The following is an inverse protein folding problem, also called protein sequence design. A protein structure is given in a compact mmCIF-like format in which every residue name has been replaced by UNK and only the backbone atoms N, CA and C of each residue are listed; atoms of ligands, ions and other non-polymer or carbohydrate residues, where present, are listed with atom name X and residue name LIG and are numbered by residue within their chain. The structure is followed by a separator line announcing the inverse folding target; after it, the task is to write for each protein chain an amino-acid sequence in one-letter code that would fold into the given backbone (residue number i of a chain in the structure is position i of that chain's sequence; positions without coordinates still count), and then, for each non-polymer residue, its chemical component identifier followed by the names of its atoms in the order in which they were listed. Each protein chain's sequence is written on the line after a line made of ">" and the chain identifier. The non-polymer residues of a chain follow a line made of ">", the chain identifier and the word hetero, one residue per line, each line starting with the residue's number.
data_IF_361304054905
#
_entry.id   IF_361304054905
#
_cell.length_a   1.000
_cell.length_b   1.000
_cell.length_c   1.000
_cell.angle_alpha   90.00
_cell.angle_beta   90.00
_cell.angle_gamma   90.00
#
_symmetry.space_group_name_H-M   'P 1'
#
loop_
_entity.id
_entity.type
_entity.pdbx_description
1 polymer ?
#
# COMPACT_ATOMS: atom_id res chain seq x y z
N UNK A 1 -43.15 6.31 23.75
CA UNK A 1 -42.36 5.20 24.23
C UNK A 1 -43.64 3.91 23.83
N UNK A 2 -43.04 3.48 22.20
CA UNK A 2 -44.47 2.32 22.81
C UNK A 2 -44.32 1.11 23.48
N UNK A 3 -44.80 0.61 24.20
CA UNK A 3 -44.94 -0.77 25.06
C UNK A 3 -45.50 -1.90 24.48
N UNK A 4 -44.13 -3.17 24.98
CA UNK A 4 -44.13 -3.88 24.74
C UNK A 4 -45.89 -4.75 24.25
N UNK A 5 -46.57 -4.46 24.85
CA UNK A 5 -48.10 -5.07 24.37
C UNK A 5 -48.35 -4.58 22.99
N UNK A 6 -48.12 -3.00 22.60
CA UNK A 6 -48.67 -2.26 21.59
C UNK A 6 -47.64 -2.70 20.72
N UNK A 7 -46.18 -3.57 20.81
CA UNK A 7 -45.74 -3.86 19.49
C UNK A 7 -46.37 -5.19 19.49
N UNK A 8 -46.95 -6.48 20.02
CA UNK A 8 -47.47 -7.42 19.82
C UNK A 8 -48.77 -7.07 19.41
N UNK A 9 -49.64 -6.32 19.57
CA UNK A 9 -50.98 -6.29 19.20
C UNK A 9 -50.81 -5.04 17.22
N UNK A 10 -49.85 -4.98 17.18
CA UNK A 10 -49.93 -4.18 16.07
C UNK A 10 -49.40 -5.62 14.77
N UNK A 11 -48.64 -6.82 15.48
CA UNK A 11 -48.38 -7.97 14.62
C UNK A 11 -49.65 -8.61 14.44
N UNK A 12 -50.62 -8.71 14.81
CA UNK A 12 -52.15 -10.16 15.13
C UNK A 12 -52.49 -9.17 13.53
N UNK A 13 -52.56 -8.09 12.68
CA UNK A 13 -53.52 -7.83 11.91
C UNK A 13 -52.86 -8.03 10.58
N UNK A 14 -53.05 -8.92 9.82
CA UNK A 14 -52.52 -8.59 8.43
C UNK A 14 -52.22 -10.19 7.71
N UNK A 15 -52.53 -10.90 7.84
CA UNK A 15 -52.81 -12.32 6.77
C UNK A 15 -53.52 -11.85 5.71
N UNK A 16 -53.11 -11.45 4.06
CA UNK A 16 -53.87 -12.08 3.12
C UNK A 16 -53.02 -11.32 1.92
N UNK A 17 -53.08 -11.84 1.14
CA UNK A 17 -52.24 -11.45 -0.04
C UNK A 17 -50.97 -10.64 -0.61
N UNK A 18 -49.89 -11.05 -1.06
CA UNK A 18 -49.32 -10.67 -2.48
C UNK A 18 -47.36 -11.30 -2.48
N UNK A 19 -47.18 -12.19 -3.37
CA UNK A 19 -46.10 -12.61 -3.48
C UNK A 19 -45.67 -12.13 -4.63
N UNK A 20 -45.12 -11.04 -4.00
CA UNK A 20 -43.83 -10.03 -5.02
C UNK A 20 -42.22 -10.00 -4.13
N UNK A 21 -41.87 -11.17 -5.15
CA UNK A 21 -40.05 -11.27 -4.77
C UNK A 21 -38.96 -10.00 -4.97
N UNK A 22 -39.18 -10.14 -3.28
CA UNK A 22 -38.21 -9.47 -2.91
C UNK A 22 -36.65 -9.89 -2.26
N UNK A 23 -35.83 -9.35 -2.97
CA UNK A 23 -34.35 -10.21 -3.14
C UNK A 23 -34.32 -9.63 -1.56
N UNK A 24 -33.79 -10.60 -1.09
CA UNK A 24 -33.36 -10.56 0.39
C UNK A 24 -32.09 -9.32 0.34
N UNK A 25 -32.88 -8.05 0.59
CA UNK A 25 -31.84 -7.07 1.24
C UNK A 25 -30.82 -7.48 2.80
N UNK A 26 -29.68 -7.61 2.36
CA UNK A 26 -28.93 -7.66 3.63
C UNK A 26 -29.75 -7.75 5.07
N UNK A 27 -29.57 -7.96 5.76
CA UNK A 27 -30.20 -7.91 6.84
C UNK A 27 -29.19 -6.73 7.72
N UNK A 28 -29.61 -5.37 8.04
CA UNK A 28 -29.54 -4.24 8.50
C UNK A 28 -28.24 -4.77 10.26
N UNK A 29 -27.37 -5.13 10.61
CA UNK A 29 -27.43 -5.45 11.64
C UNK A 29 -27.24 -5.16 12.77
N UNK A 30 -27.84 -4.67 13.63
CA UNK A 30 -28.22 -4.36 15.00
C UNK A 30 -27.21 -3.73 15.97
N UNK A 31 -26.72 -2.75 15.85
CA UNK A 31 -25.40 -2.10 16.22
C UNK A 31 -25.73 -2.76 18.14
N UNK A 32 -24.49 -3.86 18.11
CA UNK A 32 -24.26 -4.48 19.23
C UNK A 32 -22.91 -4.80 19.84
N UNK A 33 -22.42 -5.35 21.10
CA UNK A 33 -20.95 -5.24 21.35
C UNK A 33 -20.19 -6.43 20.59
N UNK A 34 -21.24 -7.45 19.44
CA UNK A 34 -20.70 -8.17 18.48
C UNK A 34 -20.66 -7.94 17.01
N UNK A 35 -20.57 -6.34 16.83
CA UNK A 35 -20.34 -5.58 15.62
C UNK A 35 -19.12 -4.97 15.01
N UNK A 36 -18.03 -6.05 15.44
CA UNK A 36 -16.52 -5.44 15.12
C UNK A 36 -16.50 -6.34 13.79
N UNK A 37 -15.83 -5.31 12.82
CA UNK A 37 -15.06 -6.67 11.55
C UNK A 37 -14.10 -7.38 11.87
N UNK A 38 -14.49 -8.34 11.41
CA UNK A 38 -13.88 -9.83 11.29
C UNK A 38 -12.40 -9.72 10.18
N UNK A 39 -11.22 -9.04 10.92
CA UNK A 39 -10.16 -9.28 10.10
C UNK A 39 -9.18 -10.54 9.84
N UNK A 40 -8.45 -10.86 8.76
CA UNK A 40 -8.09 -11.53 8.69
C UNK A 40 -6.42 -10.86 8.05
N UNK A 41 -5.32 -10.99 8.78
CA UNK A 41 -4.14 -10.64 8.35
C UNK A 41 -3.21 -11.71 8.11
N UNK A 42 -2.51 -11.40 6.12
CA UNK A 42 -1.41 -11.94 5.75
C UNK A 42 -0.48 -11.39 5.50
N UNK A 43 0.53 -12.43 6.14
CA UNK A 43 1.96 -11.60 6.25
C UNK A 43 2.64 -10.90 7.40
N UNK A 44 2.97 -11.55 8.08
CA UNK A 44 2.91 -11.63 9.75
C UNK A 44 4.71 -11.10 10.36
N UNK A 45 5.46 -11.03 9.68
CA UNK A 45 6.44 -10.13 9.57
C UNK A 45 6.65 -8.77 9.49
N UNK A 46 7.70 -7.94 10.09
CA UNK A 46 7.88 -6.97 9.98
C UNK A 46 6.68 -5.47 9.83
N UNK A 47 6.14 -5.83 8.59
CA UNK A 47 4.65 -4.67 8.49
C UNK A 47 3.57 -5.37 9.19
N UNK A 48 3.13 -6.52 8.97
CA UNK A 48 1.90 -6.79 10.29
C UNK A 48 2.04 -6.56 11.19
N UNK A 49 3.23 -6.70 12.02
CA UNK A 49 3.10 -5.92 13.49
C UNK A 49 2.44 -4.31 13.62
N UNK A 50 2.51 -3.50 12.39
CA UNK A 50 1.86 -2.32 12.35
C UNK A 50 0.54 -2.61 12.25
N UNK A 51 -0.16 -3.37 11.57
CA UNK A 51 -1.09 -3.73 11.20
C UNK A 51 -1.94 -4.44 12.44
N UNK A 52 -1.39 -5.20 13.06
CA UNK A 52 -1.65 -5.70 14.71
C UNK A 52 -1.92 -4.02 15.58
N UNK A 53 -0.89 -3.48 15.55
CA UNK A 53 -0.99 -1.86 16.14
C UNK A 53 -2.27 -1.21 15.86
N UNK A 54 -2.38 -1.19 14.58
CA UNK A 54 -3.43 -0.36 14.59
C UNK A 54 -4.97 -1.22 14.46
N UNK A 55 -5.45 -2.58 14.50
CA UNK A 55 -6.36 -3.15 14.45
C UNK A 55 -6.33 -2.82 15.95
N UNK A 56 -5.60 -3.22 16.71
CA UNK A 56 -5.18 -2.64 18.14
C UNK A 56 -6.08 -1.26 18.64
N UNK A 57 -5.56 -0.36 18.01
CA UNK A 57 -6.21 1.07 18.07
C UNK A 57 -7.69 0.90 17.88
N UNK A 58 -7.66 0.46 16.68
CA UNK A 58 -9.16 0.61 16.69
C UNK A 58 -10.11 -0.83 17.04
N UNK A 59 -9.72 -1.01 17.95
CA UNK A 59 -10.18 -2.73 18.61
C UNK A 59 -12.14 -2.24 18.69
N UNK A 60 -12.35 -1.36 19.19
CA UNK A 60 -13.72 -1.09 19.39
C UNK A 60 -14.52 -1.21 18.06
N UNK A 61 -13.90 -1.28 16.97
CA UNK A 61 -14.67 -1.53 15.32
C UNK A 61 -14.11 -2.88 14.97
N UNK A 62 -13.15 -3.58 14.96
CA UNK A 62 -12.17 -4.23 14.24
C UNK A 62 -11.95 -5.45 15.55
N UNK A 63 -11.21 -6.38 14.63
CA UNK A 63 -10.58 -7.56 15.77
C UNK A 63 -9.96 -8.63 14.97
N UNK A 64 -9.01 -9.05 14.93
CA UNK A 64 -8.40 -9.85 14.02
C UNK A 64 -9.00 -11.33 14.13
N UNK A 65 -9.42 -12.08 13.84
CA UNK A 65 -9.50 -13.46 13.66
C UNK A 65 -9.29 -14.64 13.15
N UNK A 66 -8.51 -14.31 12.40
CA UNK A 66 -7.41 -14.87 11.33
C UNK A 66 -5.56 -14.19 11.15
N UNK A 67 -4.96 -15.58 10.94
CA UNK A 67 -3.68 -14.55 11.06
C UNK A 67 -3.16 -15.86 10.34
N UNK A 68 -2.21 -15.30 9.12
CA UNK A 68 -1.91 -16.58 7.68
C UNK A 68 -0.30 -16.15 7.52
N UNK A 69 0.72 -17.00 7.69
CA UNK A 69 1.79 -16.68 7.04
C UNK A 69 2.49 -18.38 6.34
N UNK A 70 3.25 -18.30 5.49
CA UNK A 70 4.07 -19.60 5.36
C UNK A 70 5.42 -19.88 6.11
N UNK A 71 5.78 -19.48 6.80
CA UNK A 71 6.52 -19.28 7.93
C UNK A 71 5.99 -20.13 9.32
N UNK A 72 6.00 -21.17 9.78
CA UNK A 72 4.97 -21.90 11.29
C UNK A 72 5.98 -21.42 12.80
N UNK A 73 7.16 -20.17 12.54
CA UNK A 73 7.32 -19.99 13.53
C UNK A 73 6.95 -18.63 13.41
N UNK A 74 6.96 -17.58 12.25
CA UNK A 74 6.45 -16.45 12.42
C UNK A 74 4.62 -16.53 12.91
N UNK A 75 4.47 -17.65 12.24
CA UNK A 75 2.73 -17.56 12.58
C UNK A 75 2.49 -17.61 14.11
N UNK A 76 3.08 -18.34 14.83
CA UNK A 76 3.33 -18.72 16.33
C UNK A 76 2.84 -17.58 16.87
N UNK A 77 4.28 -17.05 16.61
CA UNK A 77 5.00 -15.77 17.28
C UNK A 77 3.84 -14.41 16.63
N UNK A 78 3.44 -14.36 16.23
CA UNK A 78 2.26 -13.56 15.73
C UNK A 78 0.73 -13.69 16.33
N UNK A 79 0.51 -14.93 16.45
CA UNK A 79 -1.26 -15.60 16.60
C UNK A 79 -0.71 -15.26 18.37
N UNK A 80 0.11 -15.57 19.01
CA UNK A 80 0.67 -15.24 20.52
C UNK A 80 0.65 -13.99 20.96
N UNK A 81 1.03 -13.25 19.65
CA UNK A 81 1.03 -11.60 20.04
C UNK A 81 -0.16 -10.79 19.55
N UNK A 82 -0.89 -11.14 18.82
CA UNK A 82 -1.94 -10.81 19.12
C UNK A 82 -3.19 -11.14 20.02
N UNK A 83 -3.14 -12.63 20.98
CA UNK A 83 -3.87 -12.91 21.97
C UNK A 83 -2.93 -12.14 23.40
N UNK A 84 -1.91 -11.62 23.28
CA UNK A 84 -1.31 -10.62 24.78
C UNK A 84 -1.97 -9.63 24.29
N UNK A 85 -2.16 -8.89 23.18
CA UNK A 85 -2.06 -7.58 22.77
C UNK A 85 -3.68 -7.14 22.80
N UNK A 86 -4.77 -7.85 22.09
CA UNK A 86 -5.62 -7.91 21.56
C UNK A 86 -6.73 -8.70 22.95
N UNK A 87 -6.07 -9.62 23.52
CA UNK A 87 -6.97 -10.53 24.22
C UNK A 87 -7.80 -11.94 23.67
N UNK A 88 -7.64 -11.95 21.94
CA UNK A 88 -7.94 -12.67 21.07
C UNK A 88 -7.02 -13.91 20.65
N UNK A 89 -7.65 -14.85 20.09
CA UNK A 89 -7.11 -16.38 19.74
C UNK A 89 -7.27 -16.58 17.89
N UNK A 90 -6.84 -15.86 17.53
CA UNK A 90 -6.76 -16.34 16.21
C UNK A 90 -7.19 -17.80 15.68
N UNK A 91 -7.51 -18.10 14.40
CA UNK A 91 -7.72 -18.76 13.81
C UNK A 91 -5.93 -18.97 12.82
N UNK A 92 -5.41 -19.77 12.79
CA UNK A 92 -3.99 -19.74 12.31
C UNK A 92 -3.94 -20.82 10.71
N UNK A 93 -3.68 -20.13 9.96
CA UNK A 93 -3.51 -20.16 8.52
C UNK A 93 -1.79 -20.56 7.85
N UNK A 94 -1.94 -21.27 6.90
CA UNK A 94 -0.81 -21.48 6.08
C UNK A 94 -0.55 -20.78 4.92
N UNK A 95 -1.59 -21.26 4.34
CA UNK A 95 -2.16 -20.89 2.71
C UNK A 95 -3.40 -19.54 3.29
N UNK A 96 -3.36 -18.61 2.42
CA UNK A 96 -4.47 -17.22 2.57
C UNK A 96 -6.02 -18.24 1.60
N UNK A 97 -5.51 -18.99 0.88
CA UNK A 97 -7.49 -19.63 0.41
C UNK A 97 -8.05 -20.19 1.44
N UNK A 98 -7.29 -20.39 2.17
CA UNK A 98 -8.52 -21.14 3.39
C UNK A 98 -8.91 -19.77 4.04
N UNK A 99 -8.66 -18.74 4.34
CA UNK A 99 -9.30 -17.63 4.90
C UNK A 99 -10.41 -17.39 3.84
N UNK A 100 -10.17 -17.67 3.16
CA UNK A 100 -10.80 -16.87 1.49
C UNK A 100 -12.45 -18.14 1.66
N UNK A 101 -12.20 -18.75 2.48
CA UNK A 101 -13.50 -19.93 2.08
C UNK A 101 -14.75 -19.36 3.34
N UNK A 102 -13.77 -18.95 4.57
CA UNK A 102 -14.38 -18.28 6.00
C UNK A 102 -15.44 -17.22 5.22
N UNK A 103 -16.88 -17.27 5.83
CA UNK A 103 -17.90 -16.21 5.48
C UNK A 103 -18.01 -15.52 6.05
N UNK A 104 -17.17 -15.22 7.69
CA UNK A 104 -17.09 -14.34 8.26
C UNK A 104 -16.36 -13.13 8.57
N UNK A 105 -14.87 -13.86 7.73
CA UNK A 105 -13.93 -12.68 7.52
C UNK A 105 -14.47 -11.47 6.41
N UNK A 106 -14.68 -10.44 7.08
CA UNK A 106 -15.09 -9.35 6.51
C UNK A 106 -14.31 -8.89 5.71
N UNK A 107 -13.19 -8.53 6.47
CA UNK A 107 -12.32 -7.92 4.91
C UNK A 107 -10.36 -8.67 5.47
N UNK A 108 -9.45 -8.47 4.52
CA UNK A 108 -8.56 -9.04 4.29
C UNK A 108 -7.23 -8.22 4.54
N UNK A 109 -5.84 -8.20 5.35
CA UNK A 109 -4.70 -7.27 5.18
C UNK A 109 -3.53 -7.81 5.00
N UNK A 110 -2.83 -7.43 3.63
CA UNK A 110 -1.90 -7.96 2.91
C UNK A 110 -0.68 -7.09 3.38
N UNK A 111 0.02 -8.09 3.91
CA UNK A 111 1.71 -7.18 4.28
C UNK A 111 3.00 -8.54 3.61
N UNK A 112 2.38 -9.37 3.07
CA UNK A 112 3.49 -9.79 1.83
C UNK A 112 4.32 -8.99 1.56
N UNK A 113 5.30 -10.19 0.82
CA UNK A 113 6.02 -9.37 -0.54
C UNK A 113 5.51 -8.99 -1.59
N UNK A 114 5.80 -7.90 -2.16
CA UNK A 114 4.92 -7.06 -3.40
C UNK A 114 4.55 -8.53 -4.04
N UNK A 115 5.26 -9.55 -5.02
CA UNK A 115 4.94 -10.14 -5.99
C UNK A 115 3.40 -10.96 -5.46
N UNK A 116 2.94 -10.80 -4.16
CA UNK A 116 1.70 -11.80 -3.33
C UNK A 116 0.75 -10.38 -3.79
N UNK A 117 1.26 -9.36 -3.83
CA UNK A 117 -0.08 -8.31 -3.32
C UNK A 117 -1.08 -8.17 -3.77
N UNK A 118 -1.14 -8.00 -5.43
CA UNK A 118 -2.44 -8.01 -6.16
C UNK A 118 -2.94 -9.60 -6.18
N UNK A 119 -2.30 -10.65 -6.57
CA UNK A 119 -2.88 -12.15 -6.80
C UNK A 119 -3.79 -12.57 -5.29
N UNK A 120 -2.91 -12.10 -4.49
CA UNK A 120 -3.85 -11.95 -2.92
C UNK A 120 -5.23 -11.14 -3.20
N UNK A 121 -4.75 -9.64 -3.54
CA UNK A 121 -6.17 -8.99 -3.44
C UNK A 121 -7.39 -8.98 -4.40
N UNK A 122 -7.01 -9.46 -5.48
CA UNK A 122 -7.94 -10.16 -6.37
C UNK A 122 -8.88 -11.33 -5.59
N UNK A 123 -7.71 -12.41 -5.54
CA UNK A 123 -8.81 -13.74 -4.83
C UNK A 123 -9.39 -12.92 -3.68
N UNK A 124 -8.91 -12.29 -3.09
CA UNK A 124 -9.96 -11.45 -1.94
C UNK A 124 -11.30 -11.14 -1.81
N UNK A 125 -11.03 -9.80 -3.25
CA UNK A 125 -12.61 -9.43 -3.94
C UNK A 125 -13.07 -10.20 -4.49
N UNK A 126 -12.48 -11.64 -5.01
CA UNK A 126 -13.67 -12.65 -5.93
C UNK A 126 -14.29 -13.20 -4.36
N UNK A 127 -13.27 -13.42 -3.31
CA UNK A 127 -14.75 -14.06 -2.23
C UNK A 127 -15.35 -13.30 -1.50
N UNK A 128 -15.26 -11.91 -2.24
CA UNK A 128 -16.33 -10.65 -1.64
C UNK A 128 -15.95 -10.23 -0.31
N UNK A 129 -14.25 -10.44 -0.07
CA UNK A 129 -13.78 -9.43 1.21
C UNK A 129 -13.41 -8.07 0.89
N UNK A 130 -13.59 -7.09 2.28
CA UNK A 130 -12.62 -5.70 1.68
C UNK A 130 -11.05 -6.30 1.69
N UNK A 131 -10.76 -5.48 0.92
CA UNK A 131 -8.99 -5.43 1.16
C UNK A 131 -8.18 -4.26 1.22
N UNK A 132 -7.32 -4.44 2.35
CA UNK A 132 -6.26 -3.48 2.90
C UNK A 132 -4.90 -4.18 2.32
N UNK A 133 -4.18 -3.40 1.46
CA UNK A 133 -2.93 -4.26 0.63
C UNK A 133 -1.56 -3.36 1.03
N UNK A 134 -0.88 -3.70 1.17
CA UNK A 134 0.68 -2.40 1.59
C UNK A 134 0.71 -2.02 0.37
N UNK A 135 1.71 -1.25 0.47
CA UNK A 135 2.29 -0.15 -0.94
C UNK A 135 3.95 -1.23 -1.40
N UNK A 136 3.54 -0.96 -2.55
CA UNK A 136 3.36 -1.23 -4.02
C UNK A 136 2.05 -2.32 -3.90
N UNK A 137 0.51 -1.57 -4.68
CA UNK A 137 -0.36 -2.48 -4.69
C UNK A 137 -0.12 -3.70 -5.74
N UNK A 138 1.10 -3.27 -6.31
CA UNK A 138 1.33 -4.41 -7.36
C UNK A 138 2.37 -4.48 -7.77
N UNK A 139 3.40 -5.38 -8.34
CA UNK A 139 4.54 -6.11 -8.84
C UNK A 139 4.83 -5.67 -10.13
N UNK A 140 3.96 -5.59 -11.08
CA UNK A 140 3.85 -4.56 -12.43
C UNK A 140 3.26 -3.93 -12.81
N UNK A 141 2.85 -3.00 -13.62
CA UNK A 141 1.51 -2.08 -14.34
C UNK A 141 0.17 -3.16 -14.63
N UNK A 142 0.29 -4.06 -15.03
CA UNK A 142 -0.40 -4.96 -15.40
C UNK A 142 -1.74 -5.33 -14.38
N UNK A 143 -0.89 -5.56 -13.09
CA UNK A 143 -1.60 -6.25 -11.75
C UNK A 143 -1.98 -4.91 -11.47
N UNK A 144 -1.88 -3.70 -11.61
CA UNK A 144 -2.18 -2.72 -10.90
C UNK A 144 -3.50 -2.60 -11.69
N UNK A 145 -3.42 -2.59 -12.74
CA UNK A 145 -5.13 -1.80 -13.48
C UNK A 145 -5.61 -3.10 -13.62
N UNK A 146 -5.36 -4.54 -13.45
CA UNK A 146 -5.92 -5.35 -13.16
C UNK A 146 -7.05 -5.45 -11.66
N UNK A 147 -5.99 -5.08 -10.48
CA UNK A 147 -6.61 -4.59 -9.43
C UNK A 147 -7.38 -3.72 -9.54
N UNK A 148 -7.39 -2.66 -10.11
CA UNK A 148 -8.24 -1.41 -10.40
C UNK A 148 -9.82 -1.80 -10.56
N UNK A 149 -9.13 -2.69 -11.91
CA UNK A 149 -10.41 -3.30 -12.57
C UNK A 149 -11.39 -4.59 -11.28
N UNK A 150 -10.53 -5.17 -10.73
CA UNK A 150 -11.41 -6.34 -9.73
C UNK A 150 -12.30 -5.51 -8.90
N UNK A 151 -11.75 -4.58 -8.04
CA UNK A 151 -11.91 -3.71 -7.69
C UNK A 151 -13.64 -3.02 -7.60
N UNK A 152 -13.90 -2.75 -9.19
CA UNK A 152 -14.83 -2.00 -9.88
C UNK A 152 -15.68 -3.55 -9.73
N UNK A 153 -15.24 -4.55 -10.65
CA UNK A 153 -16.47 -5.27 -10.59
C UNK A 153 -16.79 -6.46 -10.06
N UNK A 154 -16.20 -6.49 -8.46
CA UNK A 154 -16.76 -7.13 -7.25
C UNK A 154 -17.58 -6.23 -5.96
N UNK A 155 -16.92 -4.73 -6.63
CA UNK A 155 -17.99 -3.88 -5.36
C UNK A 155 -17.54 -3.89 -4.39
N UNK A 156 -16.43 -4.32 -3.87
CA UNK A 156 -15.28 -4.44 -2.48
C UNK A 156 -14.71 -3.32 -2.00
N UNK A 157 -14.38 -3.18 -1.08
CA UNK A 157 -13.19 -1.63 -0.78
C UNK A 157 -12.11 -1.86 -1.30
N UNK A 158 -11.07 -1.32 -1.50
CA UNK A 158 -9.58 -1.75 -1.71
C UNK A 158 -8.98 -0.22 -1.26
N UNK A 159 -8.03 -0.26 -0.14
CA UNK A 159 -7.05 0.36 0.19
C UNK A 159 -5.82 0.37 0.25
N UNK A 160 -5.53 1.48 -0.26
CA UNK A 160 -3.60 0.91 -0.21
C UNK A 160 -2.82 1.77 0.85
N UNK A 161 -1.72 1.12 1.28
CA UNK A 161 -1.36 0.94 2.72
C UNK A 161 -0.22 2.94 2.29
N UNK A 162 -0.80 3.79 1.66
CA UNK A 162 -0.56 5.48 1.61
C UNK A 162 -0.46 6.23 2.61
N UNK A 163 -0.05 5.61 4.38
CA UNK A 163 -0.84 6.36 5.00
C UNK A 163 -0.66 7.83 5.64
N UNK A 164 0.33 8.61 4.65
CA UNK A 164 0.27 9.65 4.65
C UNK A 164 -1.02 10.37 3.92
N UNK A 165 -1.51 9.43 2.78
CA UNK A 165 -2.79 10.35 2.74
C UNK A 165 -4.27 10.52 4.34
N UNK A 166 -3.75 10.26 5.33
CA UNK A 166 -4.73 9.89 6.41
C UNK A 166 -3.84 10.81 7.46
N UNK A 167 -2.85 11.40 7.49
CA UNK A 167 -2.18 11.98 8.09
C UNK A 167 -3.21 13.24 8.12
N UNK A 168 -3.31 13.98 9.49
CA UNK A 168 -3.89 15.23 9.32
C UNK A 168 -3.21 16.51 9.05
N UNK A 169 -1.56 16.33 8.89
CA UNK A 169 -0.92 17.89 8.38
C UNK A 169 -0.46 17.65 7.15
N UNK A 170 -0.41 16.12 6.58
CA UNK A 170 -0.13 16.48 4.73
C UNK A 170 -1.87 16.85 4.63
N UNK A 171 -2.57 15.91 4.51
CA UNK A 171 -4.08 16.88 4.29
C UNK A 171 -4.15 18.34 4.47
N UNK A 172 -4.04 18.75 5.96
CA UNK A 172 -3.70 20.12 5.91
C UNK A 172 -2.77 21.23 4.41
N UNK A 173 -2.03 20.54 4.40
CA UNK A 173 -0.67 21.20 3.82
C UNK A 173 -0.79 21.01 2.13
N UNK A 174 -1.66 20.10 1.55
CA UNK A 174 -2.30 19.38 0.51
C UNK A 174 -3.27 20.60 -0.35
N UNK A 175 -4.53 20.46 1.04
CA UNK A 175 -5.44 21.49 0.62
C UNK A 175 -4.95 23.03 1.06
N UNK A 176 -3.79 23.52 1.63
CA UNK A 176 -3.04 24.81 1.30
C UNK A 176 -2.41 24.92 0.37
N UNK A 177 -2.21 23.96 -0.25
CA UNK A 177 -1.40 24.01 -1.47
C UNK A 177 -1.96 24.39 -2.73
N UNK A 178 -3.46 23.96 -2.53
CA UNK A 178 -4.60 23.66 -3.54
C UNK A 178 -5.41 25.04 -3.39
N UNK A 179 -5.61 26.00 -1.96
CA UNK A 179 -5.58 26.97 -2.02
C UNK A 179 -4.79 28.73 -2.77
N UNK A 180 -3.77 27.78 -3.04
CA UNK A 180 -3.02 29.09 -3.50
C UNK A 180 -1.73 29.37 -2.84
N UNK A 181 -1.32 28.77 -1.55
CA UNK A 181 -0.42 29.28 -0.22
C UNK A 181 0.92 29.51 -0.89
N UNK A 182 1.28 28.84 -2.15
CA UNK A 182 2.14 28.80 -2.89
C UNK A 182 2.23 29.27 -4.02
N UNK A 183 1.38 29.79 -4.90
CA UNK A 183 0.39 30.36 -6.34
C UNK A 183 0.26 28.65 -6.90
N UNK A 184 0.65 28.81 -8.22
CA UNK A 184 0.50 27.70 -8.77
C UNK A 184 1.32 26.81 -8.48
N UNK A 185 1.43 25.41 -8.01
CA UNK A 185 2.20 24.37 -7.65
C UNK A 185 2.61 23.61 -9.21
N UNK A 186 4.08 24.02 -9.85
CA UNK A 186 4.59 23.34 -10.97
C UNK A 186 5.66 22.19 -11.13
N UNK A 187 6.62 22.46 -9.89
CA UNK A 187 7.36 21.09 -9.82
C UNK A 187 7.35 20.67 -7.81
N UNK A 188 7.82 19.38 -8.34
CA UNK A 188 7.71 18.56 -6.99
C UNK A 188 9.46 18.01 -6.98
N UNK A 189 9.92 18.07 -5.92
CA UNK A 189 10.78 16.58 -6.04
C UNK A 189 10.27 15.93 -4.53
N UNK A 190 10.45 14.34 -4.43
CA UNK A 190 10.38 13.58 -3.88
C UNK A 190 11.72 12.82 -3.52
N UNK A 191 12.06 12.50 -2.64
CA UNK A 191 13.21 12.02 -2.34
C UNK A 191 13.45 10.80 -0.69
N UNK A 192 14.18 9.81 -1.08
CA UNK A 192 14.53 8.73 -0.12
C UNK A 192 16.46 8.25 -0.13
N UNK A 193 17.07 8.78 1.23
CA UNK A 193 18.35 8.42 2.15
C UNK A 193 18.20 7.75 2.67
N UNK A 194 18.68 6.64 2.80
CA UNK A 194 19.56 5.36 3.70
C UNK A 194 20.87 4.97 3.77
N UNK A 195 21.08 4.43 4.38
CA UNK A 195 22.53 3.74 4.60
C UNK A 195 22.61 2.05 4.85
N UNK A 196 21.61 1.35 3.76
CA UNK A 196 21.54 -0.08 3.52
C UNK A 196 23.03 -0.24 3.11
N UNK A 197 22.98 -1.69 3.76
CA UNK A 197 24.62 -2.11 3.64
C UNK A 197 24.23 -3.01 2.48
N UNK A 198 25.77 -3.95 2.31
CA UNK A 198 25.79 -5.01 1.27
C UNK A 198 24.57 -5.89 1.53
N UNK A 199 23.66 -6.90 0.78
CA UNK A 199 23.20 -8.08 1.23
C UNK A 199 23.92 -9.13 0.34
N UNK A 200 24.95 -9.01 0.71
CA UNK A 200 26.34 -10.37 -0.13
C UNK A 200 25.72 -10.90 -1.32
N UNK A 201 26.26 -12.15 -1.47
CA UNK A 201 26.19 -13.35 -2.31
C UNK A 201 25.44 -14.40 -1.63
N UNK A 202 24.42 -14.34 -2.15
CA UNK A 202 23.64 -15.80 -1.11
C UNK A 202 23.92 -17.42 -2.02
N UNK A 203 23.80 -18.20 -0.72
CA UNK A 203 24.40 -19.74 -1.24
C UNK A 203 22.83 -20.36 -1.85
N UNK A 204 22.75 -21.19 -2.53
CA UNK A 204 21.56 -22.22 -2.37
C UNK A 204 21.70 -23.18 -1.64
N UNK A 205 21.20 -23.00 -0.44
CA UNK A 205 20.96 -24.58 0.48
C UNK A 205 19.37 -24.50 1.12
N UNK A 206 19.71 -25.83 2.03
CA UNK A 206 17.86 -26.61 2.44
C UNK A 206 16.92 -25.20 2.79
N UNK A 207 16.27 -25.85 1.86
CA UNK A 207 14.73 -25.09 2.63
C UNK A 207 14.78 -24.72 4.36
N UNK A 208 14.48 -23.62 5.20
CA UNK A 208 14.20 -24.20 6.42
C UNK A 208 13.09 -24.75 6.72
N UNK A 209 13.22 -25.88 7.77
CA UNK A 209 11.66 -26.56 8.10
C UNK A 209 10.75 -25.99 7.81
N UNK A 210 10.92 -24.73 8.68
CA UNK A 210 9.64 -23.95 9.04
C UNK A 210 9.21 -23.41 7.98
N UNK A 211 9.45 -23.04 7.31
CA UNK A 211 9.09 -21.99 5.72
C UNK A 211 8.65 -23.25 4.73
N UNK A 212 7.52 -23.07 4.42
CA UNK A 212 7.12 -23.56 2.88
C UNK A 212 7.14 -22.50 2.00
N UNK A 213 8.37 -22.78 1.22
CA UNK A 213 9.20 -22.02 -0.07
C UNK A 213 7.98 -21.89 -1.27
N UNK A 214 7.38 -22.95 -1.28
CA UNK A 214 6.59 -23.17 -2.18
C UNK A 214 5.69 -22.12 -2.29
N UNK A 215 4.76 -22.31 -1.39
CA UNK A 215 3.65 -21.29 -1.13
C UNK A 215 4.64 -20.17 -1.07
N UNK A 216 5.84 -19.63 -0.32
CA UNK A 216 6.39 -18.35 -0.67
C UNK A 216 6.70 -17.97 -1.70
N UNK A 217 7.11 -18.84 -2.55
CA UNK A 217 7.31 -18.24 -4.20
C UNK A 217 5.88 -18.10 -5.01
N UNK A 218 5.21 -18.56 -4.34
CA UNK A 218 3.75 -18.49 -5.53
C UNK A 218 3.79 -18.28 -6.51
N UNK A 219 2.88 -16.53 -6.89
CA UNK A 219 2.71 -16.54 -8.22
C UNK A 219 4.36 -16.42 -9.08
N UNK A 220 5.32 -16.12 -8.14
CA UNK A 220 6.43 -15.83 -8.86
C UNK A 220 7.46 -17.32 -9.51
N UNK A 221 7.81 -17.00 -10.78
CA UNK A 221 9.08 -18.48 -11.06
C UNK A 221 9.01 -19.26 -9.97
N UNK A 222 9.20 -20.30 -10.00
CA UNK A 222 10.57 -21.25 -8.95
C UNK A 222 11.88 -20.79 -9.50
N UNK A 223 12.37 -20.94 -8.12
CA UNK A 223 13.60 -21.02 -7.79
C UNK A 223 14.16 -21.22 -6.89
N UNK A 224 15.80 -22.29 -6.69
CA UNK A 224 16.35 -22.51 -5.38
C UNK A 224 16.10 -21.65 -4.44
N UNK A 225 16.16 -21.72 -2.80
CA UNK A 225 15.58 -21.01 -2.01
C UNK A 225 17.72 -20.62 -1.60
N UNK A 226 17.57 -19.27 -1.57
CA UNK A 226 19.17 -18.66 -1.04
C UNK A 226 19.05 -18.23 0.12
N UNK A 227 20.07 -18.54 0.99
CA UNK A 227 20.05 -17.78 2.27
C UNK A 227 19.66 -16.10 2.38
N UNK A 228 20.55 -15.43 1.32
CA UNK A 228 20.03 -13.78 1.27
C UNK A 228 18.76 -13.59 0.93
N UNK A 229 17.68 -14.16 0.65
CA UNK A 229 16.61 -14.08 -0.29
C UNK A 229 15.47 -13.38 1.37
N UNK A 230 15.03 -14.66 2.10
CA UNK A 230 13.93 -14.63 2.83
C UNK A 230 14.92 -14.48 4.07
N UNK A 231 14.30 -13.04 5.36
CA UNK A 231 13.00 -12.96 5.27
C UNK A 231 12.78 -11.45 5.08
N UNK A 232 14.07 -10.86 4.24
CA UNK A 232 13.73 -9.56 4.28
C UNK A 232 14.25 -8.93 2.53
N UNK A 233 15.36 -9.38 2.05
CA UNK A 233 16.30 -8.57 1.23
C UNK A 233 15.33 -9.39 -0.41
N UNK A 234 14.57 -9.87 -0.05
CA UNK A 234 13.16 -10.35 -1.24
C UNK A 234 13.28 -9.19 -1.71
N UNK A 235 12.93 -7.82 -1.39
CA UNK A 235 12.46 -6.43 -2.21
C UNK A 235 13.74 -5.97 -3.33
N UNK A 236 14.97 -6.61 -3.02
CA UNK A 236 16.34 -6.44 -3.83
C UNK A 236 16.12 -7.67 -5.04
N UNK A 237 15.31 -8.47 -5.12
CA UNK A 237 15.21 -9.69 -5.93
C UNK A 237 13.50 -9.70 -7.30
N UNK A 238 14.18 -9.21 -8.73
CA UNK A 238 13.00 -9.36 -9.30
C UNK A 238 11.90 -9.97 -9.41
N UNK A 239 11.76 -11.24 -8.96
CA UNK A 239 10.95 -12.62 -9.26
C UNK A 239 10.03 -12.06 -7.52
N UNK A 240 10.27 -11.30 -6.65
CA UNK A 240 9.77 -10.98 -5.68
C UNK A 240 9.29 -9.20 -5.00
N UNK A 241 9.99 -8.43 -5.41
CA UNK A 241 10.38 -7.08 -4.99
C UNK A 241 10.05 -6.52 -6.23
N UNK A 242 9.96 -4.95 -6.16
CA UNK A 242 10.60 -3.96 -6.75
C UNK A 242 11.17 -2.59 -6.81
N UNK A 243 12.26 -3.28 -5.81
CA UNK A 243 13.18 -2.12 -5.52
C UNK A 243 12.83 -1.23 -4.67
N UNK A 244 13.88 -0.09 -4.19
CA UNK A 244 13.97 0.59 -3.61
C UNK A 244 12.84 1.70 -3.91
N UNK A 245 12.60 2.09 -5.44
CA UNK A 245 11.53 2.69 -5.62
C UNK A 245 10.35 2.84 -5.38
N UNK A 246 9.59 1.30 -5.95
CA UNK A 246 8.23 1.50 -4.68
C UNK A 246 8.37 1.52 -3.17
N UNK A 247 10.04 0.27 -2.96
CA UNK A 247 9.47 0.26 -1.49
C UNK A 247 9.65 1.61 -0.63
N UNK A 248 10.68 2.96 -1.23
CA UNK A 248 9.77 4.27 -0.13
C UNK A 248 9.07 5.16 -1.27
N UNK A 249 9.36 5.25 -2.27
CA UNK A 249 9.33 5.96 -3.63
C UNK A 249 7.69 6.04 -3.60
N UNK A 250 7.24 5.24 -3.33
CA UNK A 250 5.49 5.37 -3.21
C UNK A 250 5.20 6.05 -2.29
N UNK A 251 5.49 6.60 -0.92
CA UNK A 251 5.16 6.97 -0.18
C UNK A 251 5.34 8.62 -0.28
N UNK A 252 6.22 9.46 -1.22
CA UNK A 252 7.32 10.57 -1.49
C UNK A 252 6.10 10.74 -2.46
N UNK A 253 6.34 10.17 -4.06
CA UNK A 253 5.97 10.24 -5.16
C UNK A 253 4.21 10.47 -4.90
N UNK A 254 3.43 9.69 -4.28
CA UNK A 254 2.05 9.53 -3.54
C UNK A 254 1.91 10.86 -3.23
N UNK A 255 2.53 11.40 -2.27
CA UNK A 255 2.49 13.04 -1.44
C UNK A 255 2.49 14.02 -2.64
N UNK A 256 4.07 14.18 -3.51
CA UNK A 256 3.86 14.74 -4.50
C UNK A 256 3.33 14.52 -5.85
N UNK A 257 2.75 13.97 -5.86
CA UNK A 257 1.51 13.66 -7.66
C UNK A 257 0.40 14.62 -6.79
N UNK A 258 0.09 14.46 -5.16
CA UNK A 258 -1.30 14.76 -4.74
C UNK A 258 -1.13 16.41 -4.83
N UNK A 259 0.03 16.93 -4.11
CA UNK A 259 0.07 17.92 -4.01
C UNK A 259 0.00 19.03 -5.75
N UNK A 260 1.25 18.17 -6.17
CA UNK A 260 0.83 19.18 -7.72
C UNK A 260 -0.55 19.21 -8.71
N UNK A 261 -1.75 18.18 -8.17
CA UNK A 261 -2.84 17.55 -8.71
C UNK A 261 -2.69 16.78 -10.30
N UNK A 262 -2.24 15.87 -9.94
CA UNK A 262 -1.30 15.32 -11.29
C UNK A 262 -1.72 13.64 -11.37
N UNK A 263 -1.96 13.47 -12.50
CA UNK A 263 -1.94 11.63 -12.93
C UNK A 263 -1.15 11.16 -13.40
N UNK A 264 -1.24 10.82 -15.20
CA UNK A 264 0.26 9.63 -15.11
C UNK A 264 0.80 11.14 -15.89
N UNK A 265 2.10 11.10 -16.11
CA UNK A 265 2.66 12.21 -17.15
C UNK A 265 2.84 11.81 -18.31
N UNK A 266 3.23 12.37 -18.82
CA UNK A 266 3.56 12.25 -20.74
C UNK A 266 4.85 11.54 -21.06
N UNK A 267 6.04 11.75 -20.15
CA UNK A 267 6.89 11.51 -20.30
C UNK A 267 7.84 11.39 -19.05
N UNK A 268 8.35 9.87 -19.19
CA UNK A 268 9.78 9.68 -17.89
C UNK A 268 11.01 8.80 -18.58
N UNK A 269 11.75 9.77 -17.86
CA UNK A 269 13.34 9.09 -17.90
C UNK A 269 13.97 9.09 -16.51
N UNK A 270 14.77 8.28 -16.60
CA UNK A 270 15.61 7.33 -15.58
C UNK A 270 16.95 7.14 -15.66
N UNK A 271 17.53 7.58 -14.60
CA UNK A 271 19.21 7.41 -14.83
C UNK A 271 19.76 7.21 -13.06
N UNK A 272 20.42 5.56 -13.26
CA UNK A 272 21.26 5.27 -12.02
C UNK A 272 21.90 4.28 -12.34
N UNK A 273 22.24 3.52 -11.32
CA UNK A 273 22.90 2.17 -10.96
C UNK A 273 23.45 1.66 -9.33
N UNK A 274 23.92 0.33 -10.11
CA UNK A 274 24.54 -0.04 -8.40
C UNK A 274 25.82 0.20 -8.51
N UNK A 275 26.04 0.98 -7.15
CA UNK A 275 27.22 2.18 -7.21
C UNK A 275 28.21 1.50 -6.43
N UNK A 276 27.52 1.45 -5.09
CA UNK A 276 28.00 0.87 -4.23
C UNK A 276 28.32 0.01 -3.45
N UNK A 277 27.62 -1.34 -3.88
CA UNK A 277 28.48 -2.82 -3.87
C UNK A 277 28.03 -3.30 -4.84
N UNK A 278 28.61 -4.62 -4.65
CA UNK A 278 28.93 -5.62 -6.07
C UNK A 278 28.22 -7.07 -4.96
N UNK A 279 27.24 -7.01 -5.05
CA UNK A 279 26.39 -8.29 -4.43
C UNK A 279 25.20 -8.80 -4.82
N UNK A 280 24.16 -9.25 -4.35
CA UNK A 280 23.33 -10.07 -5.35
C UNK A 280 21.59 -9.14 -5.51
N UNK A 281 22.26 -7.90 -5.42
CA UNK A 281 20.67 -6.76 -5.18
C UNK A 281 20.68 -6.59 -6.61
N UNK A 282 19.76 -7.26 -7.63
CA UNK A 282 19.30 -6.92 -8.90
C UNK A 282 18.93 -5.30 -9.08
N UNK A 283 18.85 -4.45 -8.31
CA UNK A 283 18.19 -2.93 -8.27
C UNK A 283 19.31 -2.17 -8.73
N UNK A 284 19.49 -1.02 -8.71
CA UNK A 284 19.69 0.33 -8.74
C UNK A 284 19.95 0.39 -6.63
N UNK A 285 21.54 0.89 -6.50
CA UNK A 285 20.69 1.79 -5.61
C UNK A 285 21.03 3.28 -5.27
N UNK A 286 20.86 3.74 -6.31
CA UNK A 286 21.39 5.28 -6.50
C UNK A 286 20.35 5.67 -8.00
N UNK A 287 19.05 6.40 -7.74
CA UNK A 287 18.06 6.33 -9.40
C UNK A 287 17.65 7.63 -9.17
N UNK A 288 17.67 8.68 -10.26
CA UNK A 288 17.33 9.63 -10.68
C UNK A 288 15.80 9.52 -11.72
N UNK A 289 14.65 10.11 -11.40
CA UNK A 289 13.74 9.76 -12.46
C UNK A 289 13.32 10.91 -12.64
N UNK A 290 12.75 11.38 -13.93
CA UNK A 290 11.63 12.42 -14.16
C UNK A 290 10.69 12.52 -14.86
N UNK A 291 9.71 12.57 -13.95
CA UNK A 291 7.93 12.64 -14.24
C UNK A 291 7.88 14.10 -15.28
N UNK A 292 7.35 14.17 -16.28
CA UNK A 292 6.96 14.94 -17.04
C UNK A 292 5.64 15.47 -17.66
N UNK A 293 4.92 16.37 -17.25
CA UNK A 293 4.22 17.25 -17.69
C UNK A 293 3.96 18.10 -18.56
N UNK A 294 2.66 18.32 -19.04
CA UNK A 294 2.91 19.75 -19.85
C UNK A 294 3.26 21.08 -19.77
N UNK A 295 2.76 21.00 -18.23
CA UNK A 295 3.24 22.41 -17.17
C UNK A 295 3.98 22.02 -16.19
N UNK A 296 4.21 21.12 -15.73
CA UNK A 296 4.78 20.21 -14.37
C UNK A 296 5.62 19.29 -14.44
N UNK A 297 5.88 19.48 -13.51
CA UNK A 297 7.54 18.21 -13.76
C UNK A 297 7.58 17.69 -11.87
N UNK A 298 7.97 16.70 -11.88
CA UNK A 298 7.78 15.70 -10.83
C UNK A 298 9.22 14.61 -10.47
N UNK A 299 10.15 14.89 -10.10
CA UNK A 299 11.33 14.04 -9.97
C UNK A 299 11.43 13.19 -8.14
N UNK A 300 11.93 12.23 -8.46
CA UNK A 300 12.11 11.07 -7.75
C UNK A 300 13.96 11.02 -7.27
N UNK A 301 14.51 10.69 -6.27
CA UNK A 301 15.68 10.82 -6.38
C UNK A 301 15.58 9.76 -4.93
N UNK A 302 16.44 8.54 -5.07
CA UNK A 302 16.62 7.56 -4.46
C UNK A 302 18.42 7.46 -3.98
N UNK A 303 18.50 7.42 -2.70
CA UNK A 303 20.00 7.10 -2.46
C UNK A 303 20.13 5.61 -1.44
N UNK A 304 19.53 4.29 -1.49
CA UNK A 304 19.54 3.48 -0.77
C UNK A 304 20.67 3.33 0.24
N UNK A 305 22.18 3.61 -0.01
CA UNK A 305 23.01 3.13 0.52
C UNK A 305 24.03 4.84 0.95
N UNK A 306 23.60 5.61 0.63
CA UNK A 306 24.29 7.02 1.11
C UNK A 306 22.91 8.13 1.81
N UNK A 307 23.06 8.39 2.98
CA UNK A 307 22.48 8.84 4.07
C UNK A 307 22.41 10.52 3.83
N UNK A 308 22.96 11.19 2.75
CA UNK A 308 23.08 12.57 2.89
C UNK A 308 21.69 13.13 2.82
N UNK A 309 20.99 14.10 4.15
CA UNK A 309 19.43 14.77 3.45
C UNK A 309 19.57 15.66 2.96
N UNK A 310 18.15 15.68 2.54
CA UNK A 310 17.84 16.88 2.00
C UNK A 310 17.10 17.88 2.85
N UNK A 311 17.53 19.24 3.03
CA UNK A 311 16.54 20.05 4.35
C UNK A 311 15.93 19.70 5.01
N UNK A 312 17.10 18.92 5.68
CA UNK A 312 17.46 18.33 6.78
C UNK A 312 16.57 16.66 7.69
N UNK A 313 16.13 16.61 6.38
CA UNK A 313 15.55 15.24 6.22
C UNK A 313 15.54 13.98 5.46
N UNK A 314 15.96 12.70 5.65
CA UNK A 314 16.44 11.73 5.35
C UNK A 314 15.11 11.17 3.93
N UNK A 315 13.86 12.27 4.05
CA UNK A 315 12.90 11.69 3.30
C UNK A 315 11.85 12.40 3.49
N UNK A 316 11.08 12.67 2.26
CA UNK A 316 10.27 13.81 2.11
C UNK A 316 9.66 14.42 0.65
N UNK A 317 8.63 15.15 0.43
CA UNK A 317 8.78 16.10 -0.74
C UNK A 317 8.91 17.75 -0.32
N UNK A 318 9.43 18.22 -1.23
CA UNK A 318 9.71 19.71 -1.53
C UNK A 318 8.61 20.01 -2.88
N UNK A 319 7.54 20.84 -2.34
CA UNK A 319 6.42 21.29 -3.92
C UNK A 319 6.81 22.47 -4.11
N UNK A 320 7.25 22.92 -5.08
CA UNK A 320 7.49 24.47 -5.58
C UNK A 320 6.66 25.05 -6.51
N UNK A 321 6.07 26.42 -5.98
CA UNK A 321 5.22 26.89 -6.50
C UNK A 321 5.39 28.48 -7.30
N UNK A 322 4.44 29.09 -7.74
CA UNK A 322 4.95 30.73 -8.22
C UNK A 322 5.32 31.32 -7.35
N UNK A 323 4.56 31.40 -5.97
CA UNK A 323 5.31 32.41 -4.86
C UNK A 323 5.93 31.70 -3.40
N UNK A 324 6.19 30.72 -3.60
CA UNK A 324 6.61 30.05 -2.25
C UNK A 324 7.09 28.33 -2.69
N UNK A 325 7.60 27.54 -1.48
CA UNK A 325 7.80 26.12 -1.45
C UNK A 325 7.40 25.52 -0.24
N UNK A 326 6.80 24.64 -0.45
CA UNK A 326 6.47 23.85 1.06
C UNK A 326 7.37 22.51 0.91
N UNK A 327 7.62 21.93 1.97
CA UNK A 327 8.78 20.37 2.56
C UNK A 327 8.04 20.21 3.27
N UNK A 328 7.89 18.59 2.84
CA UNK A 328 6.64 18.09 3.79
C UNK A 328 7.07 16.95 3.94
N UNK A 329 6.95 16.08 5.11
CA UNK A 329 7.34 14.70 5.64
C UNK A 329 5.96 14.24 6.56
N UNK A 330 6.77 12.95 7.19
CA UNK A 330 5.87 12.49 8.01
C UNK A 330 5.89 13.00 9.37
N UNK A 331 7.18 14.38 9.97
CA UNK A 331 7.02 14.59 11.19
C UNK A 331 6.34 16.35 11.01
N UNK A 332 6.02 16.52 9.57
CA UNK A 332 5.30 17.54 9.46
C UNK A 332 5.63 18.95 7.96
N UNK A 333 5.31 19.72 8.12
CA UNK A 333 5.91 20.82 7.31
C UNK A 333 6.68 22.20 7.31
N UNK A 334 7.15 22.53 6.64
CA UNK A 334 7.90 23.90 6.66
C UNK A 334 7.28 24.85 5.42
N UNK A 335 7.16 25.81 4.75
CA UNK A 335 7.10 27.04 4.01
C UNK A 335 7.99 28.24 4.07
N UNK A 336 8.26 28.17 2.86
CA UNK A 336 9.18 29.33 2.19
C UNK A 336 8.55 29.86 1.25
N UNK A 337 9.18 31.60 1.32
CA UNK A 337 9.12 31.78 -0.06
C UNK A 337 9.62 32.10 -0.79
N UNK A 338 9.66 32.73 -1.75
CA UNK A 338 10.55 32.63 -3.11
C UNK A 338 12.76 33.14 -3.19
N UNK A 339 12.62 33.43 -1.53
CA UNK A 339 13.99 34.04 -1.63
C UNK A 339 14.39 32.96 -0.31
N UNK A 340 13.97 31.66 -0.20
CA UNK A 340 14.42 30.61 1.01
C UNK A 340 13.66 30.87 2.28
N UNK A 341 13.70 32.02 2.83
CA UNK A 341 13.13 32.20 4.01
C UNK A 341 12.03 31.52 4.78
N UNK A 342 12.23 30.52 5.42
CA UNK A 342 10.95 30.07 6.45
C UNK A 342 9.93 31.01 6.75
N UNK A 343 8.56 31.01 6.51
CA UNK A 343 6.97 31.56 6.80
C UNK A 343 6.33 30.70 8.05
N UNK A 344 6.15 29.47 7.58
CA UNK A 344 5.41 29.10 8.40
C UNK A 344 6.49 27.55 8.92
N UNK A 345 5.57 26.98 9.37
CA UNK A 345 6.08 25.53 9.94
C UNK A 345 4.98 24.85 11.23
N UNK A 346 4.87 23.63 10.45
CA UNK A 346 4.12 22.69 11.84
C UNK A 346 4.62 21.05 11.85
N UNK A 347 4.92 20.85 13.28
CA UNK A 347 5.98 20.07 13.65
C UNK A 347 4.78 19.09 14.07
N UNK A 348 4.81 17.22 13.87
CA UNK A 348 4.08 16.49 14.78
C UNK A 348 4.76 16.02 16.33
N UNK A 349 4.33 16.30 17.15
CA UNK A 349 4.76 16.45 18.31
C UNK A 349 5.76 14.90 18.78
N UNK A 350 6.50 14.84 19.64
CA UNK A 350 7.52 13.69 19.42
C UNK A 350 6.86 12.74 19.85
N UNK A 351 6.39 11.83 18.68
CA UNK A 351 5.57 10.05 18.56
C UNK A 351 6.24 9.56 17.39
N UNK A 352 7.33 10.15 16.34
CA UNK A 352 6.95 9.42 15.53
C UNK A 352 8.42 9.34 15.33
N UNK A 353 9.85 8.27 15.17
CA UNK A 353 10.92 7.83 14.97
C UNK A 353 10.99 7.34 13.52
N UNK A 354 11.03 8.32 12.25
CA UNK A 354 10.77 7.64 11.10
C UNK A 354 11.02 6.28 10.65
N UNK A 355 12.50 5.63 11.40
CA UNK A 355 12.49 4.34 11.89
C UNK A 355 11.60 2.75 12.25
N UNK A 356 10.71 4.25 12.68
CA UNK A 356 9.86 2.30 13.51
C UNK A 356 8.66 2.86 12.83
N UNK A 357 8.45 1.92 11.38
CA UNK A 357 7.54 1.55 10.44
C UNK A 357 6.76 0.30 11.42
N UNK A 358 7.94 -0.25 12.52
CA UNK A 358 7.31 -1.64 12.96
C UNK A 358 6.35 -1.80 13.86
N UNK A 359 5.96 -0.58 14.81
CA UNK A 359 5.31 -0.43 15.85
C UNK A 359 4.15 0.34 15.26
N UNK A 360 3.73 0.94 17.03
CA UNK A 360 2.29 2.03 16.82
C UNK A 360 2.83 3.07 15.77
N UNK A 361 1.62 3.52 14.98
CA UNK A 361 2.03 4.58 14.50
C UNK A 361 0.67 5.39 14.04
N UNK A 362 0.56 6.09 14.59
CA UNK A 362 -0.58 7.26 14.30
C UNK A 362 -1.26 7.51 12.94
N UNK A 363 -0.54 7.60 11.95
CA UNK A 363 -0.88 7.62 10.36
C UNK A 363 -1.39 6.47 10.06
N UNK A 364 -1.19 5.70 10.48
CA UNK A 364 -1.40 3.86 10.06
C UNK A 364 -2.73 3.48 11.09
N UNK A 365 -2.66 3.73 12.11
CA UNK A 365 -3.70 4.08 12.97
C UNK A 365 -5.00 4.82 12.21
N UNK A 366 -4.78 6.21 11.88
CA UNK A 366 -5.65 6.77 11.08
C UNK A 366 -6.04 6.14 10.06
N UNK A 367 -5.57 5.78 9.19
CA UNK A 367 -5.34 4.85 7.75
C UNK A 367 -6.79 3.68 7.92
N UNK A 368 -6.07 2.68 8.92
CA UNK A 368 -7.12 2.22 9.61
C UNK A 368 -8.46 2.08 9.52
N UNK A 369 -8.15 3.04 10.64
CA UNK A 369 -9.84 3.78 11.04
C UNK A 369 -11.05 4.47 9.99
N UNK A 370 -9.88 5.57 8.76
CA UNK A 370 -10.72 5.09 7.96
C UNK A 370 -11.05 4.19 7.02
N UNK A 371 -10.53 2.84 6.82
CA UNK A 371 -10.71 1.88 5.73
C UNK A 371 -12.32 1.62 6.85
N UNK A 372 -11.66 1.25 8.16
CA UNK A 372 -12.92 0.56 8.86
C UNK A 372 -14.10 1.66 8.98
N UNK A 373 -14.42 2.76 8.78
CA UNK A 373 -15.29 3.37 8.23
C UNK A 373 -16.16 3.30 6.76
N UNK A 374 -14.92 3.68 6.34
CA UNK A 374 -15.53 3.06 4.49
C UNK A 374 -16.34 1.98 4.59
N UNK A 375 -15.85 0.58 5.43
CA UNK A 375 -16.89 -0.64 5.09
C UNK A 375 -18.10 -0.28 5.75
N UNK A 376 -17.97 0.14 6.99
CA UNK A 376 -19.14 0.49 8.15
C UNK A 376 -20.40 1.53 7.68
N UNK A 377 -19.52 2.64 6.99
CA UNK A 377 -20.37 3.75 7.18
C UNK A 377 -20.09 4.33 5.74
N UNK A 378 -19.92 4.12 4.60
CA UNK A 378 -19.41 3.97 3.44
C UNK A 378 -18.86 5.23 3.28
N UNK A 379 -17.79 6.22 4.44
CA UNK A 379 -17.14 6.92 4.46
C UNK A 379 -16.31 6.63 2.88
N UNK A 380 -15.60 8.11 2.23
CA UNK A 380 -14.66 8.41 1.13
C UNK A 380 -13.36 7.53 1.52
N UNK A 381 -12.73 7.02 1.12
CA UNK A 381 -10.90 5.97 1.88
C UNK A 381 -10.27 7.35 0.99
N UNK A 382 -9.52 7.36 1.89
CA UNK A 382 -8.43 8.60 1.90
C UNK A 382 -7.33 7.91 0.24
N UNK A 383 -7.19 6.34 0.65
CA UNK A 383 -6.32 5.76 -0.65
C UNK A 383 -6.60 4.80 -1.08
N UNK A 384 -7.65 4.77 -2.08
CA UNK A 384 -8.67 3.93 -3.13
C UNK A 384 -7.54 3.42 -3.91
N UNK A 385 -7.35 2.09 -4.19
CA UNK A 385 -6.73 2.08 -5.25
C UNK A 385 -6.58 2.10 -6.70
N UNK A 386 -7.62 2.68 -6.93
CA UNK A 386 -7.07 3.19 -8.13
C UNK A 386 -7.05 4.43 -8.11
N UNK A 387 -6.52 5.39 -6.94
CA UNK A 387 -5.71 6.19 -7.06
C UNK A 387 -4.17 5.93 -6.79
N UNK A 388 -4.27 5.56 -5.92
CA UNK A 388 -2.27 4.91 -5.22
C UNK A 388 -2.20 4.43 -5.95
N UNK A 389 -3.00 3.25 -7.23
CA UNK A 389 -1.73 2.63 -8.39
C UNK A 389 -1.03 3.54 -9.37
N UNK A 390 -1.70 5.05 -9.23
CA UNK A 390 -1.30 5.77 -10.67
C UNK A 390 0.29 6.19 -9.96
N UNK A 391 0.43 6.53 -8.76
CA UNK A 391 1.66 7.06 -8.00
C UNK A 391 2.80 5.18 -8.21
N UNK A 392 1.75 4.17 -8.14
CA UNK A 392 3.01 2.63 -8.40
C UNK A 392 3.18 2.56 -9.47
N UNK A 393 2.64 2.86 -10.26
CA UNK A 393 2.68 2.66 -12.21
C UNK A 393 3.48 3.47 -12.54
N UNK A 394 3.69 4.54 -12.02
CA UNK A 394 4.88 5.95 -12.00
C UNK A 394 6.08 5.69 -12.30
N UNK A 395 6.44 4.87 -10.88
CA UNK A 395 7.24 4.20 -9.88
C UNK A 395 7.86 3.01 -11.33
N UNK A 396 6.86 2.02 -11.48
CA UNK A 396 7.54 0.76 -11.88
C UNK A 396 7.46 1.72 -13.72
N UNK A 397 7.39 2.03 -14.18
CA UNK A 397 7.82 3.13 -15.58
C UNK A 397 9.01 3.64 -15.00
N UNK A 398 9.75 4.65 -14.09
CA UNK A 398 10.62 4.56 -13.76
C UNK A 398 11.30 3.41 -13.79
N UNK A 399 10.92 2.22 -13.27
CA UNK A 399 12.33 0.70 -12.87
C UNK A 399 12.29 0.42 -14.41
N UNK A 400 11.15 0.69 -15.20
CA UNK A 400 11.14 0.11 -17.09
C UNK A 400 12.40 1.24 -17.90
N UNK A 401 12.47 2.19 -17.48
CA UNK A 401 13.03 3.36 -18.03
C UNK A 401 14.45 3.38 -18.28
N UNK A 402 14.70 2.99 -17.08
CA UNK A 402 16.27 2.71 -16.31
C UNK A 402 16.78 1.11 -17.00
N UNK A 403 15.82 0.27 -16.98
CA UNK A 403 16.37 -1.16 -17.47
C UNK A 403 16.05 -0.83 -19.10
N UNK A 404 15.32 -0.27 -19.90
CA UNK A 404 15.49 -0.03 -21.48
C UNK A 404 16.46 1.15 -21.56
N UNK A 405 17.10 1.71 -20.45
CA UNK A 405 17.96 2.78 -21.02
C UNK A 405 17.29 3.83 -21.69
N UNK A 406 16.40 4.36 -21.71
CA UNK A 406 15.93 5.30 -23.02
C UNK A 406 14.77 6.08 -21.94
N UNK A 407 14.27 6.84 -22.31
CA UNK A 407 13.09 7.64 -22.36
C UNK A 407 11.65 6.84 -22.76
N UNK A 408 10.34 7.30 -22.08
CA UNK A 408 9.14 6.27 -22.49
C UNK A 408 8.17 7.63 -22.53
N UNK A 409 7.42 7.44 -23.62
CA UNK A 409 6.28 8.30 -23.77
C UNK A 409 5.02 7.32 -23.62
N UNK A 410 4.28 7.95 -22.83
CA UNK A 410 2.82 7.62 -22.15
C UNK A 410 1.68 8.03 -23.16
N UNK A 411 0.79 7.65 -22.59
CA UNK A 411 -0.51 7.79 -22.72
C UNK A 411 -1.02 8.38 -21.26
N UNK A 412 -1.32 9.67 -21.39
CA UNK A 412 -1.88 10.13 -20.20
C UNK A 412 -3.16 9.72 -19.46
N UNK A 413 -3.94 9.37 -20.41
CA UNK A 413 -5.04 8.57 -19.70
C UNK A 413 -4.98 7.56 -18.57
N UNK A 414 -4.41 6.40 -18.62
CA UNK A 414 -4.08 5.65 -18.41
C UNK A 414 -2.61 5.02 -18.04
N UNK A 415 -1.80 5.52 -18.27
CA UNK A 415 0.03 5.78 -18.09
C UNK A 415 0.91 4.20 -18.85
N UNK A 416 -0.05 3.93 -20.13
CA UNK A 416 0.59 3.33 -20.67
C UNK A 416 1.42 3.89 -21.88
N UNK A 417 2.91 2.89 -22.21
CA UNK A 417 4.00 3.11 -23.02
C UNK A 417 3.31 3.20 -24.51
N UNK A 418 3.77 4.08 -25.27
CA UNK A 418 3.34 4.42 -26.53
C UNK A 418 4.37 3.75 -27.60
N UNK A 419 4.31 3.26 -28.75
CA UNK A 419 5.16 3.18 -29.69
C UNK A 419 6.96 2.29 -29.40
N UNK A 420 6.93 2.07 -28.12
CA UNK A 420 7.83 0.67 -27.79
C UNK A 420 7.76 -0.25 -27.30
N UNK A 421 7.48 -1.56 -27.82
CA UNK A 421 7.39 -2.49 -27.76
C UNK A 421 7.86 -3.72 -27.08
N UNK A 422 8.98 -2.97 -26.45
CA UNK A 422 10.77 -3.92 -26.09
C UNK A 422 10.23 -3.44 -24.68
N UNK A 423 9.86 -2.04 -24.19
CA UNK A 423 9.76 -1.52 -23.15
C UNK A 423 7.92 -2.15 -22.52
N UNK A 424 7.30 -2.42 -23.51
CA UNK A 424 5.78 -2.75 -23.13
C UNK A 424 5.85 -4.55 -22.92
N UNK A 425 7.11 -5.00 -23.02
CA UNK A 425 7.34 -6.69 -22.83
C UNK A 425 7.36 -6.60 -21.06
N UNK A 426 8.12 -5.71 -20.61
CA UNK A 426 7.94 -5.19 -18.78
C UNK A 426 6.82 -4.71 -18.12
N UNK A 427 5.52 -4.77 -19.10
CA UNK A 427 4.50 -3.93 -18.47
C UNK A 427 3.80 -5.06 -17.28
N UNK A 428 4.08 -6.70 -17.84
CA UNK A 428 3.78 -7.62 -17.00
C UNK A 428 4.70 -8.46 -16.71
N UNK A 429 4.16 -9.89 -16.11
CA UNK A 429 5.55 -10.42 -15.84
C UNK A 429 5.19 -12.03 -16.11
N UNK A 430 5.88 -12.95 -15.84
CA UNK A 430 5.68 -14.40 -16.06
C UNK A 430 5.42 -14.88 -14.45
N UNK A 431 4.38 -15.43 -14.61
CA UNK A 431 3.97 -16.52 -13.73
C UNK A 431 4.18 -17.94 -13.74
N UNK A 432 4.41 -18.39 -12.41
CA UNK A 432 4.28 -20.11 -12.01
C UNK A 432 3.02 -20.14 -12.78
N UNK A 433 2.56 -21.24 -12.82
CA UNK A 433 1.68 -22.08 -13.71
C UNK A 433 0.27 -22.32 -12.68
N UNK A 434 -0.66 -21.88 -13.38
CA UNK A 434 -1.69 -21.82 -11.94
C UNK A 434 -1.50 -20.65 -11.44
N UNK A 435 -0.99 -19.88 -11.19
CA UNK A 435 -0.83 -18.77 -10.27
C UNK A 435 -1.04 -17.07 -10.86
N UNK A 436 -1.28 -17.21 -12.04
CA UNK A 436 -1.35 -15.76 -12.82
C UNK A 436 -3.01 -15.81 -12.12
N UNK A 437 -2.84 -13.91 -11.88
CA UNK A 437 -4.52 -13.39 -11.19
C UNK A 437 -5.01 -13.38 -12.36
N UNK A 438 -6.69 -13.37 -12.47
CA UNK A 438 -8.00 -13.16 -13.37
C UNK A 438 -9.02 -12.40 -12.80
N UNK A 439 -9.33 -11.27 -13.39
CA UNK A 439 -10.40 -10.80 -12.86
C UNK A 439 -11.70 -11.19 -13.42
#
# INVERSE_FOLDING_TARGET
>A
MFTRREFLEAMAVGTAGLAVGTTARSYERVVGANDRLNFAVIGLNGRGYAHLSSLKANKSAARISHVCDVDSNILKKFADAVQREMGESPATEKDFRRILEHKDVDAITIASPDHWHTPMAIAGLQAGKHVYVEKPCSHNPAEGAMLVEAQQKYGKLVQMGTQQRSSPHTIEIVEKIHGGTIGRPYLAKAWYSNVRKSIGTGKEVPVPAQLDWDLWQGPAPRGPYKDNVHPYNWHWFRNYGTGETLNNGTHEVDVSRWALGVDYPKRVTASGGRYQFKDDWQFYDTLVTSFEYDDRMLSWEGKSCQGMKYYGRDRGSAIMGTTGTVVVDRDGYEIYDLKGKKTSEFKVGTQTSTSDLLGADSMTDAHFANFIAGIRKGEKLNAPVSVGNVAVTMLQLSNIAWEVNRELHLDTKNGQIQNDPEAMKMWGREYEQGWAPRV
#
